data_IF_864089825023
#
_entry.id   IF_864089825023
#
_cell.length_a   1.000
_cell.length_b   1.000
_cell.length_c   1.000
_cell.angle_alpha   90.00
_cell.angle_beta   90.00
_cell.angle_gamma   90.00
#
_symmetry.space_group_name_H-M   'P 1'
#
loop_
_entity.id
_entity.type
_entity.pdbx_description
1 polymer ?
#
# COMPACT_ATOMS: atom_id res chain seq x y z
N UNK A 1 -41.24 -11.32 -13.52
CA UNK A 1 -39.78 -11.48 -12.98
C UNK A 1 -39.61 -9.76 -13.19
N UNK A 2 -39.21 -8.91 -12.70
CA UNK A 2 -38.71 -7.95 -13.06
C UNK A 2 -37.32 -8.21 -13.18
N UNK A 3 -36.65 -8.16 -14.30
CA UNK A 3 -35.17 -7.63 -14.15
C UNK A 3 -34.37 -6.76 -13.93
N UNK A 4 -33.60 -7.13 -12.75
CA UNK A 4 -32.70 -6.18 -12.25
C UNK A 4 -31.30 -5.35 -13.04
N UNK A 5 -31.86 -4.69 -13.57
CA UNK A 5 -30.47 -4.12 -14.59
C UNK A 5 -29.25 -4.08 -13.35
N UNK A 6 -28.12 -4.62 -14.24
CA UNK A 6 -27.27 -4.72 -13.59
C UNK A 6 -26.57 -3.26 -13.75
N UNK A 7 -26.90 -2.13 -14.23
CA UNK A 7 -26.16 -0.76 -14.16
C UNK A 7 -26.65 -0.30 -13.24
N UNK A 8 -28.17 -0.44 -12.72
CA UNK A 8 -28.83 0.27 -11.46
C UNK A 8 -27.86 -0.22 -10.15
N UNK A 9 -27.87 -1.83 -10.32
CA UNK A 9 -27.05 -2.28 -9.21
C UNK A 9 -25.48 -1.68 -8.82
N UNK A 10 -24.65 -1.24 -9.83
CA UNK A 10 -23.50 -0.58 -9.83
C UNK A 10 -23.81 1.03 -9.70
N UNK A 11 -24.68 1.61 -10.49
CA UNK A 11 -24.66 3.22 -9.96
C UNK A 11 -25.26 3.08 -8.58
N UNK A 12 -26.02 2.10 -7.64
CA UNK A 12 -25.91 2.10 -6.24
C UNK A 12 -25.02 1.63 -5.64
N UNK A 13 -24.25 0.73 -6.42
CA UNK A 13 -22.71 0.66 -5.68
C UNK A 13 -21.73 2.26 -5.25
N UNK A 14 -21.88 2.74 -6.59
CA UNK A 14 -20.86 3.99 -6.45
C UNK A 14 -21.83 5.36 -5.48
N UNK A 15 -23.16 5.27 -4.87
CA UNK A 15 -23.53 6.09 -3.94
C UNK A 15 -23.29 5.29 -3.03
N UNK A 16 -23.46 4.29 -2.49
CA UNK A 16 -23.08 3.31 -0.80
C UNK A 16 -21.40 4.19 -0.77
N UNK A 17 -20.83 4.05 -1.68
CA UNK A 17 -19.36 4.42 -1.32
C UNK A 17 -18.92 5.96 -0.89
N UNK A 18 -20.13 6.20 -0.56
CA UNK A 18 -19.59 8.17 -0.22
C UNK A 18 -19.33 7.99 1.06
N UNK A 19 -19.72 7.75 2.27
CA UNK A 19 -19.87 7.71 4.19
C UNK A 19 -20.27 6.91 4.28
N UNK A 20 -19.25 6.46 5.01
CA UNK A 20 -18.75 5.65 6.65
C UNK A 20 -17.79 5.33 6.19
N UNK A 21 -16.37 6.07 5.80
CA UNK A 21 -14.79 6.01 6.07
C UNK A 21 -14.46 5.07 7.64
N UNK A 22 -14.58 3.88 7.59
CA UNK A 22 -14.66 3.09 9.23
C UNK A 22 -14.06 3.42 10.06
N UNK A 23 -14.19 3.82 10.93
CA UNK A 23 -13.88 4.89 12.13
C UNK A 23 -12.53 4.75 12.60
N UNK A 24 -11.16 4.88 11.97
CA UNK A 24 -9.97 4.16 12.78
C UNK A 24 -9.27 3.56 11.86
N UNK A 25 -9.69 3.36 10.71
CA UNK A 25 -9.12 2.23 9.99
C UNK A 25 -8.28 3.16 8.62
N UNK A 26 -7.18 2.85 8.73
CA UNK A 26 -5.84 4.19 8.21
C UNK A 26 -5.45 3.25 6.77
N UNK A 27 -6.09 1.76 6.72
CA UNK A 27 -5.77 1.31 5.76
C UNK A 27 -6.91 1.35 4.57
N UNK A 28 -6.20 2.12 3.30
CA UNK A 28 -6.41 2.31 1.79
C UNK A 28 -6.41 3.73 1.69
N UNK A 29 -6.33 4.12 0.60
CA UNK A 29 -6.17 5.55 -0.49
C UNK A 29 -7.68 5.69 -0.62
N UNK A 30 -8.79 6.52 -0.01
CA UNK A 30 -10.27 6.18 -0.49
C UNK A 30 -11.28 5.56 -0.43
N UNK A 31 -12.62 5.76 -0.50
CA UNK A 31 -13.67 4.73 -0.01
C UNK A 31 -13.52 3.34 -0.93
N UNK A 32 -12.98 3.29 -2.13
CA UNK A 32 -13.02 2.03 -2.48
C UNK A 32 -12.36 0.86 -1.53
N UNK A 33 -10.73 1.20 -1.72
CA UNK A 33 -10.04 0.54 -1.14
C UNK A 33 -9.92 0.38 -0.08
N UNK A 34 -10.89 1.63 1.03
CA UNK A 34 -10.54 1.00 2.45
C UNK A 34 -11.77 0.12 2.86
N UNK A 35 -13.23 0.14 1.85
CA UNK A 35 -13.98 -1.23 2.73
C UNK A 35 -13.31 -2.40 1.93
N UNK A 36 -12.43 -2.69 0.71
CA UNK A 36 -11.79 -3.55 0.20
C UNK A 36 -10.98 -4.36 1.54
N UNK A 37 -9.82 -3.12 1.94
CA UNK A 37 -8.81 -3.43 2.82
C UNK A 37 -9.78 -4.02 3.85
N UNK A 38 -10.67 -3.35 4.74
CA UNK A 38 -11.15 -3.95 5.95
C UNK A 38 -11.62 -5.37 5.87
N UNK A 39 -12.15 -5.58 4.32
CA UNK A 39 -13.49 -6.69 4.75
C UNK A 39 -12.03 -8.31 4.18
N UNK A 40 -11.07 -7.45 3.28
CA UNK A 40 -10.07 -8.76 3.26
C UNK A 40 -9.63 -9.24 4.96
N UNK A 41 -9.46 -8.28 5.58
CA UNK A 41 -8.76 -8.04 6.80
C UNK A 41 -9.98 -8.76 7.86
N UNK A 42 -11.09 -9.18 7.74
CA UNK A 42 -12.07 -9.89 8.25
C UNK A 42 -11.79 -10.96 9.26
N UNK A 43 -10.92 -11.70 9.00
CA UNK A 43 -10.70 -13.13 8.99
C UNK A 43 -8.85 -13.00 9.84
N UNK A 44 -8.61 -11.63 10.55
CA UNK A 44 -7.44 -11.80 11.12
C UNK A 44 -7.30 -10.39 12.28
N UNK A 45 -6.58 -10.32 12.54
CA UNK A 45 -6.02 -9.51 13.59
C UNK A 45 -6.00 -7.87 12.54
N UNK A 46 -7.44 -7.03 12.61
CA UNK A 46 -7.88 -6.37 12.10
C UNK A 46 -6.47 -5.03 12.54
N UNK A 47 -6.50 -4.52 14.28
CA UNK A 47 -5.75 -3.68 14.95
C UNK A 47 -4.33 -3.91 14.38
N UNK A 48 -3.73 -4.98 14.05
CA UNK A 48 -2.34 -5.46 14.07
C UNK A 48 -2.08 -5.13 12.86
N UNK A 49 -3.21 -5.09 11.63
CA UNK A 49 -2.85 -5.05 10.05
C UNK A 49 -3.24 -3.29 10.27
N UNK A 50 -3.83 -2.40 10.65
CA UNK A 50 -4.03 -1.05 10.75
C UNK A 50 -2.97 -0.46 10.90
N UNK A 51 -2.53 -0.76 12.57
CA UNK A 51 -1.31 0.00 12.46
C UNK A 51 0.05 -0.77 11.64
N UNK A 52 -0.10 -1.39 11.15
CA UNK A 52 0.99 -1.62 9.80
C UNK A 52 0.75 -0.57 8.90
N UNK A 53 -1.09 -0.32 8.20
CA UNK A 53 -1.20 1.04 7.50
C UNK A 53 -0.73 2.11 8.08
N UNK A 54 -1.23 2.68 8.97
CA UNK A 54 -0.62 3.78 10.09
C UNK A 54 0.37 4.09 9.66
N UNK A 55 1.41 2.90 10.15
CA UNK A 55 3.31 3.21 9.96
C UNK A 55 3.44 3.60 8.33
N UNK A 56 2.96 2.43 7.73
CA UNK A 56 3.20 2.92 6.00
C UNK A 56 3.00 4.52 5.75
N UNK A 57 1.35 4.54 5.91
CA UNK A 57 1.35 6.60 5.71
C UNK A 57 1.72 7.42 6.37
N UNK A 58 2.53 7.03 7.35
CA UNK A 58 3.05 7.98 8.20
C UNK A 58 4.86 8.08 7.91
N UNK A 59 5.51 6.60 6.87
CA UNK A 59 6.27 6.88 6.69
C UNK A 59 6.91 7.41 5.24
N UNK A 60 5.60 7.30 4.56
CA UNK A 60 5.13 8.37 3.43
C UNK A 60 5.32 9.59 3.64
N UNK A 61 4.35 10.04 4.18
CA UNK A 61 3.52 11.39 4.46
C UNK A 61 5.14 12.08 5.27
N UNK A 62 5.69 11.73 6.19
CA UNK A 62 6.41 12.47 6.42
C UNK A 62 8.14 12.05 5.90
N UNK A 63 7.73 11.25 4.84
CA UNK A 63 9.28 11.39 4.00
C UNK A 63 10.68 10.58 4.71
N UNK A 64 10.20 10.12 5.67
CA UNK A 64 10.99 8.93 6.36
C UNK A 64 11.54 7.99 5.73
N UNK A 65 10.76 7.34 4.73
CA UNK A 65 11.17 6.46 4.00
C UNK A 65 10.96 6.59 2.57
N UNK A 66 11.28 6.72 2.09
CA UNK A 66 11.32 6.31 0.43
C UNK A 66 10.26 5.05 0.03
N UNK A 67 9.26 5.37 -1.04
CA UNK A 67 7.91 4.96 -1.27
C UNK A 67 8.37 3.52 -1.33
N UNK A 68 9.17 2.98 -1.69
CA UNK A 68 9.47 1.51 -2.16
C UNK A 68 9.92 0.90 -0.70
N UNK A 69 10.96 1.28 0.14
CA UNK A 69 11.41 1.03 1.11
C UNK A 69 10.31 0.71 2.46
N UNK A 70 9.43 1.94 2.24
CA UNK A 70 8.02 2.10 3.13
C UNK A 70 7.06 0.79 2.95
N UNK A 71 6.85 0.48 1.52
CA UNK A 71 6.31 -0.55 1.05
C UNK A 71 6.76 -1.82 1.39
N UNK A 72 8.19 -1.99 1.68
CA UNK A 72 9.11 -3.47 1.75
C UNK A 72 8.48 -3.20 3.25
N UNK A 73 8.70 -2.08 4.24
CA UNK A 73 8.66 -2.51 5.72
C UNK A 73 7.26 -2.75 6.18
N UNK A 74 6.39 -2.02 5.37
CA UNK A 74 5.14 -2.44 5.74
C UNK A 74 4.79 -4.00 5.21
N UNK A 75 4.86 -4.49 4.23
CA UNK A 75 5.01 -6.32 4.02
C UNK A 75 6.21 -7.03 5.09
N UNK A 76 6.98 -6.40 6.02
CA UNK A 76 7.59 -7.09 6.83
C UNK A 76 6.70 -6.81 8.23
N UNK A 77 6.23 -5.94 7.75
CA UNK A 77 4.73 -5.47 9.61
C UNK A 77 4.08 -6.74 9.68
N UNK A 78 3.20 -6.98 8.23
CA UNK A 78 1.83 -7.50 8.39
C UNK A 78 2.81 -9.23 8.45
N UNK A 79 4.11 -9.34 8.10
CA UNK A 79 4.95 -10.86 8.21
C UNK A 79 4.89 -11.28 9.67
N UNK A 80 4.60 -10.52 10.58
CA UNK A 80 4.59 -10.67 12.38
C UNK A 80 3.45 -10.66 12.45
N UNK A 81 2.38 -10.48 12.27
CA UNK A 81 1.21 -11.17 12.37
C UNK A 81 1.02 -12.18 12.61
N UNK A 82 0.81 -13.14 13.94
CA UNK A 82 0.46 -14.66 14.03
C UNK A 82 -0.91 -15.15 13.73
N UNK A 83 -1.08 -14.94 12.33
CA UNK A 83 -2.47 -15.59 11.52
C UNK A 83 -2.19 -16.36 10.58
N UNK A 84 -2.55 -17.30 10.56
CA UNK A 84 -2.51 -18.63 9.07
C UNK A 84 -3.41 -17.76 7.89
N UNK A 85 -4.53 -16.85 8.01
CA UNK A 85 -5.26 -15.56 7.44
C UNK A 85 -4.01 -14.56 7.25
N UNK A 86 -3.36 -14.12 7.99
CA UNK A 86 -2.79 -12.80 7.99
C UNK A 86 -1.46 -13.13 6.35
N UNK A 87 -0.97 -14.83 6.60
CA UNK A 87 -0.18 -14.77 6.24
C UNK A 87 -0.27 -15.28 4.66
N UNK A 88 -1.18 -15.60 4.21
CA UNK A 88 -1.95 -16.46 3.24
C UNK A 88 -2.74 -15.31 2.38
N UNK A 89 -3.54 -14.65 2.64
CA UNK A 89 -4.34 -13.82 2.09
C UNK A 89 -4.09 -12.65 2.64
N UNK A 90 -3.75 -11.87 3.72
CA UNK A 90 -3.87 -10.36 4.16
C UNK A 90 -2.47 -9.82 3.19
N UNK A 91 -1.39 -10.52 3.60
CA UNK A 91 -0.08 -10.06 3.36
C UNK A 91 -0.30 -10.00 2.19
N UNK A 92 -0.43 -11.31 1.03
CA UNK A 92 -0.18 -10.90 -0.50
C UNK A 92 -1.22 -10.01 -0.77
N UNK A 93 -2.62 -9.67 -0.44
CA UNK A 93 -2.99 -9.15 -0.97
C UNK A 93 -3.05 -7.35 -0.85
N UNK A 94 -2.74 -7.38 0.40
CA UNK A 94 -1.61 -5.72 0.83
C UNK A 94 -0.73 -5.72 0.09
N UNK A 95 0.27 -6.20 0.24
CA UNK A 95 1.48 -5.90 -0.29
C UNK A 95 1.68 -5.99 -1.94
N UNK A 96 0.94 -6.63 -2.47
CA UNK A 96 0.36 -6.53 -3.98
C UNK A 96 0.29 -5.33 -4.19
N UNK A 97 -1.09 -4.91 -3.58
CA UNK A 97 -1.52 -3.19 -3.97
C UNK A 97 -0.67 -2.10 -3.96
N UNK A 98 0.37 -2.50 -2.20
CA UNK A 98 1.10 -1.11 -2.29
C UNK A 98 2.33 -1.31 -3.45
N UNK A 99 2.37 -2.28 -3.42
CA UNK A 99 3.71 -2.57 -4.72
C UNK A 99 3.11 -2.24 -5.78
N UNK A 100 1.84 -2.74 -6.54
CA UNK A 100 1.44 -2.36 -7.71
C UNK A 100 1.11 -0.56 -7.25
N UNK A 101 0.19 -0.04 -6.69
CA UNK A 101 0.15 1.13 -7.01
C UNK A 101 1.62 2.03 -7.08
N UNK A 102 2.48 1.77 -6.36
CA UNK A 102 3.82 2.21 -6.43
C UNK A 102 4.43 2.34 -7.96
N UNK A 103 4.48 1.02 -8.36
CA UNK A 103 5.00 0.65 -9.76
C UNK A 103 3.83 1.71 -10.53
N UNK A 104 2.42 2.08 -10.53
CA UNK A 104 1.51 2.62 -11.57
C UNK A 104 1.72 3.90 -11.46
N UNK A 105 2.32 4.39 -10.29
CA UNK A 105 2.65 5.74 -9.52
C UNK A 105 4.01 6.35 -9.81
N UNK A 106 4.94 5.53 -10.33
CA UNK A 106 6.33 5.63 -10.85
C UNK A 106 6.19 6.83 -11.88
N UNK A 107 6.42 8.05 -11.64
CA UNK A 107 7.09 9.19 -12.74
C UNK A 107 8.27 9.19 -12.55
N UNK A 108 9.00 9.35 -13.51
CA UNK A 108 10.41 9.17 -13.95
C UNK A 108 10.96 10.65 -13.69
N UNK A 109 9.82 11.64 -13.49
CA UNK A 109 10.06 12.97 -13.45
C UNK A 109 10.37 13.50 -11.83
N UNK A 110 9.35 12.84 -11.11
CA UNK A 110 9.76 12.66 -9.93
C UNK A 110 10.93 11.79 -9.10
N UNK A 111 11.27 11.41 -10.03
CA UNK A 111 13.22 10.55 -10.03
C UNK A 111 14.35 11.98 -10.12
N UNK A 112 13.73 13.29 -10.88
CA UNK A 112 14.99 14.15 -11.22
C UNK A 112 14.45 14.75 -9.50
N UNK A 113 13.78 14.92 -9.12
CA UNK A 113 13.91 15.52 -7.77
C UNK A 113 14.33 14.61 -6.67
N UNK A 114 15.37 13.80 -7.52
CA UNK A 114 16.33 13.20 -6.10
C UNK A 114 16.59 14.47 -5.61
N UNK A 115 16.18 14.94 -4.36
CA UNK A 115 17.59 15.32 -3.19
C UNK A 115 18.09 13.91 -3.57
N UNK A 116 19.58 14.64 -3.84
CA UNK A 116 20.37 14.15 -3.57
C UNK A 116 20.34 13.54 -1.94
N UNK A 117 19.91 12.00 -1.52
CA UNK A 117 19.54 11.48 -0.33
C UNK A 117 21.14 11.47 -0.01
N UNK A 118 22.22 12.72 1.37
CA UNK A 118 23.12 12.48 1.31
C UNK A 118 23.07 10.80 2.09
N UNK A 119 22.95 10.17 2.04
CA UNK A 119 23.36 8.95 3.21
C UNK A 119 24.66 9.44 3.92
N UNK A 120 24.92 9.52 4.98
CA UNK A 120 25.89 9.93 5.57
C UNK A 120 27.37 9.21 5.51
N UNK A 121 27.35 8.58 4.60
CA UNK A 121 28.34 7.82 3.73
C UNK A 121 28.32 7.68 2.29
N UNK A 122 28.03 8.56 1.65
CA UNK A 122 28.16 9.09 0.36
C UNK A 122 28.11 7.87 -0.84
N UNK A 123 26.91 6.92 -0.26
CA UNK A 123 26.60 5.89 -1.48
C UNK A 123 25.37 6.72 -2.54
N UNK A 124 25.17 6.11 -3.49
CA UNK A 124 24.34 6.47 -4.51
C UNK A 124 23.21 5.37 -5.12
N UNK A 125 22.66 4.99 -4.55
CA UNK A 125 21.60 3.75 -4.97
C UNK A 125 21.02 4.10 -6.26
N UNK A 126 20.80 3.52 -7.38
CA UNK A 126 20.17 3.67 -8.15
C UNK A 126 19.36 2.26 -8.50
N UNK A 127 18.40 2.63 -9.14
CA UNK A 127 17.48 1.25 -9.47
C UNK A 127 17.53 0.75 -10.67
N UNK A 128 17.67 -0.48 -10.56
CA UNK A 128 18.30 -1.54 -12.25
C UNK A 128 17.03 -2.02 -12.51
N UNK A 129 16.50 -1.64 -13.65
CA UNK A 129 15.63 -2.13 -14.24
C UNK A 129 15.48 -3.65 -14.65
N UNK A 130 16.87 -4.39 -14.91
CA UNK A 130 17.17 -5.63 -15.22
C UNK A 130 16.41 -6.64 -13.98
N UNK A 131 16.91 -6.06 -12.66
CA UNK A 131 16.83 -6.65 -11.53
C UNK A 131 15.70 -6.31 -10.86
N UNK A 132 15.05 -5.44 -11.02
CA UNK A 132 13.82 -4.94 -10.19
C UNK A 132 14.27 -4.56 -9.11
N UNK A 133 15.33 -4.44 -8.79
CA UNK A 133 15.75 -4.12 -7.20
C UNK A 133 16.73 -2.94 -7.50
N UNK A 134 16.56 -2.00 -6.10
CA UNK A 134 17.55 -0.65 -5.87
C UNK A 134 19.30 -1.47 -5.74
N UNK A 135 19.99 -1.12 -6.62
CA UNK A 135 21.49 -1.16 -6.62
C UNK A 135 22.58 -0.72 -6.00
N UNK A 136 23.42 -0.67 -5.16
CA UNK A 136 24.43 0.57 -5.10
C UNK A 136 25.17 0.86 -6.21
N UNK A 137 25.43 1.51 -6.40
CA UNK A 137 26.22 2.57 -7.94
C UNK A 137 28.06 2.51 -6.99
N UNK A 138 28.54 1.46 -7.51
CA UNK A 138 29.81 1.48 -6.56
C UNK A 138 30.53 2.27 -7.70
N UNK A 139 31.51 3.41 -7.38
CA UNK A 139 32.60 4.08 -8.10
C UNK A 139 32.99 3.32 -9.02
#
# INVERSE_FOLDING_TARGET
>A
MKLFSPILLLALFSIITKTNAISGWDCGNGTFSTYSSFFISYFSYRNEINDCCYQHDEDIKYDYLSRHQADDRFCQCLDRIDSFYARWVVKPSFCNAVKAYSYFTYSPERSRISIDYPTKKGRVWRYNRDLGQMVLQSE
#
